data_IF_677029102670
#
_entry.id   IF_677029102670
#
_cell.length_a   1.000
_cell.length_b   1.000
_cell.length_c   1.000
_cell.angle_alpha   90.00
_cell.angle_beta   90.00
_cell.angle_gamma   90.00
#
_symmetry.space_group_name_H-M   'P 1'
#
loop_
_entity.id
_entity.type
_entity.pdbx_description
1 polymer ?
#
# COMPACT_ATOMS: atom_id res chain seq x y z
N UNK A 1 4.61 -65.26 57.57
CA UNK A 1 3.30 -64.53 57.09
C UNK A 1 4.22 -63.69 56.68
N UNK A 2 4.56 -63.61 55.19
CA UNK A 2 4.83 -61.85 54.49
C UNK A 2 4.89 -61.97 53.51
N UNK A 3 3.60 -61.41 52.66
CA UNK A 3 3.63 -60.94 51.91
C UNK A 3 4.11 -59.32 51.18
N UNK A 4 5.11 -59.24 50.24
CA UNK A 4 5.39 -57.57 49.80
C UNK A 4 4.73 -57.74 48.44
N UNK A 5 3.47 -57.44 48.36
CA UNK A 5 2.55 -57.22 46.93
C UNK A 5 3.40 -55.81 46.79
N UNK A 6 4.24 -55.59 45.29
CA UNK A 6 4.61 -54.74 44.66
C UNK A 6 3.88 -54.15 43.98
N UNK A 7 2.63 -53.49 44.00
CA UNK A 7 1.60 -52.76 42.82
C UNK A 7 2.20 -52.07 42.28
N UNK A 8 1.82 -51.42 40.84
CA UNK A 8 1.28 -50.10 40.67
C UNK A 8 2.36 -48.89 40.56
N UNK A 9 3.28 -49.14 39.18
CA UNK A 9 3.70 -48.15 38.74
C UNK A 9 2.62 -47.01 38.09
N UNK A 10 2.35 -45.79 39.18
CA UNK A 10 1.35 -44.65 39.19
C UNK A 10 2.27 -43.98 37.65
N UNK A 11 1.61 -44.09 36.71
CA UNK A 11 2.04 -43.41 35.57
C UNK A 11 1.58 -41.91 35.64
N UNK A 12 2.41 -40.98 36.07
CA UNK A 12 1.85 -39.68 36.29
C UNK A 12 1.11 -38.80 34.48
N UNK A 13 0.00 -38.26 34.88
CA UNK A 13 -0.69 -37.82 33.67
C UNK A 13 -0.18 -36.94 33.27
N UNK A 14 0.23 -36.19 32.52
CA UNK A 14 0.88 -35.61 32.02
C UNK A 14 -0.06 -34.05 31.60
N UNK A 15 -0.61 -32.93 32.02
CA UNK A 15 -1.82 -31.83 31.28
C UNK A 15 -0.57 -30.79 30.74
N UNK A 16 -0.67 -30.40 29.42
CA UNK A 16 0.12 -29.42 29.10
C UNK A 16 0.18 -29.01 27.78
N UNK A 17 -0.85 -29.68 26.82
CA UNK A 17 -0.71 -28.80 25.36
C UNK A 17 -1.59 -28.02 24.96
N UNK A 18 -1.83 -26.85 25.31
CA UNK A 18 -2.47 -25.64 24.03
C UNK A 18 -1.56 -23.94 25.17
N UNK A 19 -0.23 -23.92 24.07
CA UNK A 19 -0.30 -22.57 24.27
C UNK A 19 -0.37 -22.34 22.25
N UNK A 20 -1.08 -22.25 22.06
CA UNK A 20 -1.62 -21.74 20.44
C UNK A 20 -2.36 -20.51 20.17
N UNK A 21 -2.31 -19.18 20.01
CA UNK A 21 -3.30 -18.40 20.01
C UNK A 21 -2.19 -16.79 19.68
N UNK A 22 -1.60 -16.18 19.25
CA UNK A 22 -0.93 -15.22 19.12
C UNK A 22 -0.14 -15.27 17.73
N UNK A 23 -1.08 -15.18 16.83
CA UNK A 23 -0.87 -14.73 15.32
C UNK A 23 -2.34 -14.18 14.89
N UNK A 24 -2.41 -12.93 15.62
CA UNK A 24 -3.34 -11.82 14.68
C UNK A 24 -2.33 -11.23 14.10
N UNK A 25 -2.33 -11.27 12.69
CA UNK A 25 -1.18 -10.91 11.49
C UNK A 25 -1.26 -9.61 11.61
N UNK A 26 -0.28 -8.49 11.19
CA UNK A 26 -0.22 -7.40 10.40
C UNK A 26 -1.23 -7.06 9.42
N UNK A 27 -2.20 -7.04 9.36
CA UNK A 27 -3.55 -6.43 8.59
C UNK A 27 -2.47 -5.18 7.40
N UNK A 28 -2.48 -4.68 6.25
CA UNK A 28 -1.94 -3.12 6.57
C UNK A 28 -3.25 -2.58 6.16
N UNK A 29 -2.62 -1.55 6.63
CA UNK A 29 -3.62 -0.44 6.97
C UNK A 29 -4.16 -0.22 5.82
N UNK A 30 -5.64 0.27 5.35
CA UNK A 30 -6.21 1.21 4.29
C UNK A 30 -5.18 1.98 3.89
N UNK A 31 -4.45 2.03 3.14
CA UNK A 31 -4.20 3.21 2.16
C UNK A 31 -4.75 4.36 1.91
N UNK A 32 -5.03 5.70 2.08
CA UNK A 32 -5.97 6.67 1.50
C UNK A 32 -5.82 6.86 -0.13
N UNK A 33 -6.73 6.61 -0.77
CA UNK A 33 -6.95 6.74 -2.25
C UNK A 33 -6.30 8.33 -2.42
N UNK A 34 -5.41 7.88 -3.45
CA UNK A 34 -5.22 9.11 -4.44
C UNK A 34 -6.58 10.45 -4.68
N UNK A 35 -6.03 11.66 -4.24
CA UNK A 35 -7.55 12.52 -4.06
C UNK A 35 -7.26 13.25 -5.84
N UNK A 36 -8.16 12.83 -6.60
CA UNK A 36 -7.98 12.95 -8.05
C UNK A 36 -9.12 14.16 -8.01
N UNK A 37 -8.71 15.12 -8.83
CA UNK A 37 -9.42 16.35 -9.51
C UNK A 37 -10.31 16.60 -11.02
N UNK A 38 -10.32 15.53 -10.92
CA UNK A 38 -10.43 15.14 -12.77
C UNK A 38 -9.43 15.47 -13.94
N UNK A 39 -9.59 15.26 -14.90
CA UNK A 39 -8.49 14.98 -16.09
C UNK A 39 -7.80 16.37 -15.90
N UNK A 40 -6.39 16.06 -16.44
CA UNK A 40 -5.58 17.18 -16.65
C UNK A 40 -5.82 18.46 -17.97
N UNK A 41 -5.24 17.83 -19.16
CA UNK A 41 -5.52 18.71 -20.18
C UNK A 41 -7.10 18.47 -20.78
N UNK A 42 -7.79 17.97 -20.69
CA UNK A 42 -9.11 18.06 -20.52
C UNK A 42 -10.30 17.49 -19.47
N UNK A 43 -11.00 17.52 -19.82
CA UNK A 43 -12.64 16.90 -18.04
C UNK A 43 -11.93 14.90 -18.56
N UNK A 44 -12.07 14.52 -19.90
CA UNK A 44 -11.57 12.68 -20.04
C UNK A 44 -10.34 12.73 -20.48
N UNK A 45 -9.74 13.04 -19.80
CA UNK A 45 -8.01 12.85 -20.24
C UNK A 45 -7.68 11.81 -18.74
N UNK A 46 -7.32 10.64 -19.26
CA UNK A 46 -6.57 9.67 -18.74
C UNK A 46 -6.03 10.09 -17.32
N UNK A 47 -5.12 11.27 -18.06
CA UNK A 47 -3.83 11.68 -16.68
C UNK A 47 -5.15 12.51 -15.91
N UNK A 48 -5.19 12.60 -14.85
CA UNK A 48 -5.44 13.54 -13.60
C UNK A 48 -4.74 14.38 -12.64
N UNK A 49 -4.73 15.24 -12.42
CA UNK A 49 -4.87 16.21 -11.04
C UNK A 49 -4.94 15.51 -9.81
N UNK A 50 -3.92 15.76 -9.48
CA UNK A 50 -4.09 14.69 -7.70
C UNK A 50 -3.70 16.06 -6.61
N UNK A 51 -4.27 16.31 -6.09
CA UNK A 51 -4.15 17.26 -4.52
C UNK A 51 -3.80 16.63 -3.40
N UNK A 52 -4.22 17.35 -2.46
CA UNK A 52 -3.06 16.69 -1.06
C UNK A 52 -3.26 15.60 -0.16
N UNK A 53 -2.69 14.85 0.08
CA UNK A 53 -3.30 13.80 1.01
C UNK A 53 -1.72 13.47 2.12
N UNK A 54 -1.68 12.51 2.69
CA UNK A 54 -0.79 11.50 3.35
C UNK A 54 0.36 11.06 2.72
N UNK A 55 0.13 10.73 1.78
CA UNK A 55 1.19 10.11 0.51
C UNK A 55 1.33 11.45 -0.23
N UNK A 56 0.71 12.12 -0.63
CA UNK A 56 1.19 13.36 -1.39
C UNK A 56 1.78 14.56 -1.20
N UNK A 57 1.08 14.60 -0.21
CA UNK A 57 2.05 16.32 -0.08
C UNK A 57 3.66 16.49 -0.23
N UNK A 58 4.18 15.32 -0.47
CA UNK A 58 5.94 15.60 -0.50
C UNK A 58 6.11 15.63 -1.87
N UNK A 59 4.79 15.83 -2.91
CA UNK A 59 5.17 15.44 -4.43
C UNK A 59 4.28 16.90 -4.75
N UNK A 60 3.72 18.09 -3.96
CA UNK A 60 3.29 19.05 -4.31
C UNK A 60 3.81 20.63 -4.10
N UNK A 61 4.02 21.00 -5.10
CA UNK A 61 4.98 22.21 -5.14
C UNK A 61 3.58 23.53 -5.79
N UNK A 62 4.31 24.45 -5.60
CA UNK A 62 3.83 25.86 -5.83
C UNK A 62 4.19 26.32 -7.15
N UNK A 63 4.82 25.38 -8.11
CA UNK A 63 5.24 26.22 -9.58
C UNK A 63 4.72 25.17 -10.13
N UNK A 64 4.59 23.57 -9.83
CA UNK A 64 3.66 22.57 -10.78
C UNK A 64 2.96 21.99 -10.21
N UNK A 65 2.03 21.32 -10.77
CA UNK A 65 0.96 20.50 -10.61
C UNK A 65 1.57 18.67 -10.58
N UNK A 66 1.00 18.24 -9.69
CA UNK A 66 0.72 16.68 -9.44
C UNK A 66 0.04 16.17 -9.99
N UNK A 67 0.65 15.43 -11.08
CA UNK A 67 -0.88 14.30 -11.99
C UNK A 67 -0.58 13.20 -11.89
N UNK A 68 -1.53 12.44 -11.99
CA UNK A 68 -1.38 10.81 -12.38
C UNK A 68 -2.00 10.34 -13.57
N UNK A 69 -1.13 9.62 -14.23
CA UNK A 69 -1.46 8.76 -15.06
C UNK A 69 -1.50 7.43 -14.61
N UNK A 70 -2.69 6.46 -15.70
CA UNK A 70 -2.64 5.21 -15.01
C UNK A 70 -1.25 4.47 -15.72
N UNK A 71 -0.34 3.87 -14.69
CA UNK A 71 0.69 3.21 -15.11
C UNK A 71 1.42 2.23 -16.17
N UNK A 72 0.02 1.74 -17.15
CA UNK A 72 -0.26 1.17 -17.67
C UNK A 72 -0.30 1.92 -19.65
N UNK A 73 -1.10 2.88 -19.03
CA UNK A 73 -1.98 4.25 -19.97
C UNK A 73 -0.30 3.73 -21.55
N UNK A 74 -0.80 4.39 -22.40
CA UNK A 74 0.19 4.33 -23.12
C UNK A 74 1.01 5.34 -23.95
N UNK A 75 -0.02 6.32 -23.69
CA UNK A 75 0.18 7.69 -23.52
C UNK A 75 1.26 8.54 -22.80
N UNK A 76 1.67 7.97 -22.05
CA UNK A 76 2.69 8.30 -21.25
C UNK A 76 3.99 9.44 -21.61
N UNK A 77 4.72 8.54 -22.81
CA UNK A 77 5.62 9.30 -23.16
C UNK A 77 5.08 10.62 -24.32
N UNK A 78 4.47 10.44 -24.72
CA UNK A 78 3.50 12.00 -25.37
C UNK A 78 2.97 12.78 -24.42
N UNK A 79 2.30 12.58 -23.05
CA UNK A 79 2.38 13.25 -22.12
C UNK A 79 3.37 13.57 -21.42
N UNK A 80 4.42 13.22 -20.74
CA UNK A 80 5.65 13.94 -20.80
C UNK A 80 6.21 14.56 -21.88
N UNK A 81 6.63 14.15 -23.48
CA UNK A 81 7.04 15.33 -24.25
C UNK A 81 6.63 16.53 -24.14
N UNK A 82 4.87 16.45 -24.07
CA UNK A 82 3.86 17.89 -24.30
C UNK A 82 3.88 18.30 -23.30
N UNK A 83 4.05 17.87 -22.09
CA UNK A 83 3.70 18.70 -20.82
C UNK A 83 5.26 19.02 -20.16
N UNK A 84 6.25 18.48 -20.76
CA UNK A 84 7.34 18.49 -19.91
C UNK A 84 7.39 18.10 -18.61
N UNK A 85 6.95 16.88 -18.53
CA UNK A 85 6.53 16.56 -16.88
C UNK A 85 7.64 15.86 -16.79
N UNK A 86 8.17 15.94 -15.09
CA UNK A 86 9.26 15.00 -14.73
C UNK A 86 8.30 13.70 -14.09
N UNK A 87 8.67 12.42 -14.11
CA UNK A 87 8.49 11.55 -13.51
C UNK A 87 8.91 11.23 -12.22
N UNK A 88 8.10 11.39 -11.08
CA UNK A 88 8.39 11.14 -9.86
C UNK A 88 7.61 9.63 -9.18
N UNK A 89 7.50 8.25 -10.03
CA UNK A 89 7.05 7.62 -9.35
C UNK A 89 6.36 6.61 -9.60
N UNK A 90 5.98 5.71 -9.31
CA UNK A 90 4.18 4.79 -9.29
C UNK A 90 4.02 4.53 -8.01
N UNK A 91 2.52 5.23 -7.67
CA UNK A 91 1.44 5.12 -6.71
C UNK A 91 0.53 4.44 -6.70
N UNK A 92 0.28 3.57 -5.98
CA UNK A 92 -0.92 3.04 -6.28
C UNK A 92 -1.88 2.59 -7.37
N UNK A 93 -0.89 2.29 -8.36
CA UNK A 93 -1.21 1.84 -10.09
C UNK A 93 -0.89 3.23 -10.82
N UNK A 94 -0.58 4.37 -10.22
CA UNK A 94 -0.65 5.66 -11.17
C UNK A 94 0.94 5.80 -11.22
N UNK A 95 1.34 6.20 -12.35
CA UNK A 95 2.63 6.96 -12.95
C UNK A 95 1.97 8.11 -12.31
N UNK A 96 3.12 8.62 -11.58
CA UNK A 96 2.68 10.13 -11.05
C UNK A 96 4.13 11.05 -11.63
N UNK A 97 3.80 12.36 -11.49
CA UNK A 97 4.09 13.55 -12.54
C UNK A 97 4.03 14.84 -11.85
N UNK A 98 5.53 15.85 -11.62
CA UNK A 98 5.40 16.82 -11.41
C UNK A 98 5.23 17.90 -13.27
N UNK A 99 4.00 18.52 -13.15
CA UNK A 99 3.76 19.15 -14.57
C UNK A 99 4.53 20.59 -14.26
N UNK A 100 5.33 21.49 -14.65
CA UNK A 100 5.62 23.04 -14.29
C UNK A 100 4.32 23.70 -14.91
N UNK A 101 4.08 24.55 -13.94
CA UNK A 101 2.91 25.52 -14.64
C UNK A 101 4.13 26.79 -14.79
N UNK A 102 3.26 26.87 -16.91
CA UNK A 102 4.23 28.40 -17.14
C UNK A 102 3.20 29.29 -17.28
#
# INVERSE_FOLDING_TARGET
MYRRSIKSRRWRKAPGLAAAALLLGCAPEPRPALPFFGGYRAPDDPCQRIGENAQTNRYLDDAADLVGCPADYRGLAEFQARTQAEWLGTLDGYALFSVPRR
#
